data_IF_411282125089
#
_entry.id   IF_411282125089
#
_cell.length_a   1.000
_cell.length_b   1.000
_cell.length_c   1.000
_cell.angle_alpha   90.00
_cell.angle_beta   90.00
_cell.angle_gamma   90.00
#
_symmetry.space_group_name_H-M   'P 1'
#
loop_
_entity.id
_entity.type
_entity.pdbx_description
1 polymer ?
#
# COMPACT_ATOMS: atom_id res chain seq x y z
N UNK A 1 -8.35 -7.03 -56.24
CA UNK A 1 -7.69 -6.80 -54.81
C UNK A 1 -8.57 -6.32 -54.03
N UNK A 2 -9.33 -4.88 -53.55
CA UNK A 2 -9.52 -4.48 -52.50
C UNK A 2 -10.68 -5.01 -51.16
N UNK A 3 -11.37 -6.03 -52.51
CA UNK A 3 -12.49 -6.90 -51.57
C UNK A 3 -11.58 -8.10 -51.03
N UNK A 4 -10.63 -8.55 -51.09
CA UNK A 4 -9.83 -9.62 -50.51
C UNK A 4 -9.17 -8.87 -49.13
N UNK A 5 -8.77 -7.68 -49.54
CA UNK A 5 -7.96 -7.24 -48.49
C UNK A 5 -9.11 -6.87 -47.37
N UNK A 6 -10.36 -6.37 -47.68
CA UNK A 6 -11.45 -5.91 -47.00
C UNK A 6 -11.90 -6.90 -45.95
N UNK A 7 -12.18 -8.02 -46.48
CA UNK A 7 -12.11 -9.60 -46.08
C UNK A 7 -11.42 -10.11 -45.11
N UNK A 8 -9.65 -9.63 -45.14
CA UNK A 8 -8.73 -10.04 -44.24
C UNK A 8 -8.69 -9.37 -43.11
N UNK A 9 -9.05 -8.04 -43.41
CA UNK A 9 -9.03 -6.98 -42.07
C UNK A 9 -10.24 -7.63 -40.71
N UNK A 10 -11.78 -8.19 -41.88
CA UNK A 10 -13.00 -8.46 -41.38
C UNK A 10 -12.70 -9.52 -40.18
N UNK A 11 -11.69 -10.64 -40.89
CA UNK A 11 -11.21 -11.87 -40.40
C UNK A 11 -10.49 -11.78 -38.84
N UNK A 12 -9.65 -10.57 -39.42
CA UNK A 12 -8.74 -10.70 -38.29
C UNK A 12 -9.48 -9.85 -36.97
N UNK A 13 -10.25 -8.69 -37.10
CA UNK A 13 -10.95 -8.21 -35.85
C UNK A 13 -11.80 -9.36 -35.22
N UNK A 14 -12.19 -10.76 -36.00
CA UNK A 14 -13.31 -11.35 -35.35
C UNK A 14 -12.05 -12.46 -34.61
N UNK A 15 -10.40 -12.26 -34.58
CA UNK A 15 -10.09 -12.85 -33.71
C UNK A 15 -9.06 -12.29 -32.63
N UNK A 16 -9.89 -11.18 -32.23
CA UNK A 16 -9.61 -10.90 -30.65
C UNK A 16 -10.25 -11.28 -29.91
N UNK A 17 -9.77 -12.49 -29.30
CA UNK A 17 -10.56 -12.78 -27.86
C UNK A 17 -10.56 -11.62 -26.77
N UNK A 18 -11.30 -11.64 -26.18
CA UNK A 18 -11.62 -10.52 -25.08
C UNK A 18 -11.12 -11.63 -24.13
N UNK A 19 -9.92 -10.94 -23.49
CA UNK A 19 -9.13 -11.89 -22.09
C UNK A 19 -9.99 -11.03 -21.19
N UNK A 20 -11.30 -11.74 -20.61
CA UNK A 20 -11.49 -11.48 -19.50
C UNK A 20 -10.88 -11.88 -18.16
N UNK A 21 -9.76 -11.18 -18.25
CA UNK A 21 -9.00 -11.33 -16.87
C UNK A 21 -9.51 -11.47 -15.43
N UNK A 22 -9.84 -13.08 -15.14
CA UNK A 22 -10.50 -12.74 -13.55
C UNK A 22 -9.83 -12.38 -12.73
N UNK A 23 -10.31 -10.81 -11.97
CA UNK A 23 -9.28 -10.56 -10.55
C UNK A 23 -9.21 -11.95 -10.03
N UNK A 24 -7.60 -12.15 -9.75
CA UNK A 24 -7.63 -13.10 -8.92
C UNK A 24 -7.46 -12.56 -7.39
N UNK A 25 -7.89 -13.29 -6.30
CA UNK A 25 -7.64 -12.99 -5.00
C UNK A 25 -7.39 -13.90 -4.31
N UNK A 26 -6.39 -13.53 -3.66
CA UNK A 26 -5.77 -14.59 -2.18
C UNK A 26 -6.72 -14.88 -1.44
N UNK A 27 -7.26 -15.53 -1.20
CA UNK A 27 -8.75 -15.89 -0.12
C UNK A 27 -7.75 -17.50 0.99
N UNK A 28 -8.33 -17.26 1.82
CA UNK A 28 -7.84 -18.43 2.90
C UNK A 28 -8.13 -17.60 4.30
N UNK A 29 -7.96 -18.48 5.49
CA UNK A 29 -7.50 -18.47 6.71
C UNK A 29 -6.23 -18.02 7.41
N UNK A 30 -5.55 -18.39 6.49
CA UNK A 30 -4.05 -17.95 6.72
C UNK A 30 -3.54 -17.03 6.12
N UNK A 31 -4.17 -16.57 5.67
CA UNK A 31 -4.09 -14.91 4.74
C UNK A 31 -4.77 -13.97 5.32
N UNK A 32 -3.54 -12.84 5.61
CA UNK A 32 -4.25 -11.50 5.86
C UNK A 32 -5.13 -10.87 4.58
N UNK A 33 -6.05 -10.00 5.63
CA UNK A 33 -7.34 -9.47 4.49
C UNK A 33 -6.39 -8.83 3.53
N UNK A 34 -6.66 -8.20 2.28
CA UNK A 34 -6.01 -7.28 1.48
C UNK A 34 -6.21 -6.00 2.20
N UNK A 35 -7.16 -5.72 2.58
CA UNK A 35 -7.07 -4.30 3.12
C UNK A 35 -6.05 -4.12 4.67
N UNK A 36 -6.16 -4.89 5.37
CA UNK A 36 -5.10 -5.22 6.65
C UNK A 36 -3.96 -5.31 6.15
N UNK A 37 -3.47 -5.92 5.28
CA UNK A 37 -2.13 -5.79 4.45
C UNK A 37 -1.58 -4.71 3.96
N UNK A 38 -2.66 -3.63 3.26
CA UNK A 38 -2.25 -2.53 3.40
C UNK A 38 -2.21 -1.63 4.67
N UNK A 39 -2.66 -1.77 5.42
CA UNK A 39 -2.78 -1.18 6.89
C UNK A 39 -1.22 -1.34 7.22
N UNK A 40 -0.80 -2.88 7.52
CA UNK A 40 0.18 -2.88 8.03
C UNK A 40 1.56 -2.83 7.66
N UNK A 41 1.49 -2.18 5.98
CA UNK A 41 2.62 -2.05 4.61
C UNK A 41 3.04 -0.18 4.97
N UNK A 42 1.42 0.32 5.19
CA UNK A 42 1.70 1.61 5.31
C UNK A 42 2.43 1.63 6.27
N UNK A 43 2.32 1.08 7.60
CA UNK A 43 2.46 1.40 9.23
C UNK A 43 4.64 1.12 9.30
N UNK A 44 4.56 -0.19 8.51
CA UNK A 44 5.98 -0.67 8.56
C UNK A 44 6.74 0.40 7.62
N UNK A 45 6.49 1.16 6.50
CA UNK A 45 6.92 2.16 5.47
C UNK A 45 6.87 3.70 6.29
N UNK A 46 6.15 3.89 7.57
CA UNK A 46 5.85 4.70 7.99
C UNK A 46 7.24 4.77 9.64
N UNK A 47 7.06 3.72 10.02
CA UNK A 47 8.31 3.37 10.65
C UNK A 47 9.47 3.35 10.05
N UNK A 48 9.91 2.78 9.75
CA UNK A 48 10.86 2.72 8.47
C UNK A 48 11.61 4.27 8.30
N UNK A 49 10.60 5.13 7.97
CA UNK A 49 10.77 6.36 7.62
C UNK A 49 10.79 7.31 8.44
N UNK A 50 10.73 7.35 9.80
CA UNK A 50 10.85 7.44 11.03
C UNK A 50 12.32 7.29 11.36
N UNK A 51 13.04 5.87 11.56
CA UNK A 51 13.71 5.70 12.00
C UNK A 51 14.71 5.60 11.22
N UNK A 52 15.09 5.72 10.05
CA UNK A 52 15.95 6.36 8.82
C UNK A 52 16.20 7.55 8.85
N UNK A 53 15.66 8.67 9.91
CA UNK A 53 15.91 9.84 10.71
C UNK A 53 16.87 9.80 11.34
N UNK A 54 17.93 10.87 10.87
CA UNK A 54 19.56 11.02 11.60
C UNK A 54 19.26 10.91 13.41
N UNK A 55 17.93 12.00 13.03
CA UNK A 55 17.53 12.46 14.40
C UNK A 55 17.12 11.43 15.64
N UNK A 56 16.13 10.38 14.74
CA UNK A 56 15.83 9.41 15.65
C UNK A 56 17.06 8.20 16.17
N UNK A 57 17.78 7.87 15.01
CA UNK A 57 18.67 6.91 15.63
C UNK A 57 19.95 7.17 16.19
N UNK A 58 20.15 8.84 16.07
CA UNK A 58 20.98 8.75 17.21
C UNK A 58 21.01 9.14 18.56
N UNK A 59 19.28 8.91 18.65
CA UNK A 59 18.83 8.85 20.16
C UNK A 59 18.61 7.76 20.52
N UNK A 60 18.84 6.82 19.86
CA UNK A 60 18.44 5.39 20.37
C UNK A 60 19.12 3.91 19.78
N UNK A 61 20.31 5.08 19.57
CA UNK A 61 21.56 3.76 19.28
C UNK A 61 22.25 2.92 20.12
N UNK A 62 21.24 3.04 21.68
CA UNK A 62 21.85 1.59 22.27
C UNK A 62 21.14 1.00 22.40
N UNK A 63 19.70 0.96 21.70
CA UNK A 63 18.72 -0.03 21.75
C UNK A 63 19.19 -1.01 20.68
N UNK A 64 19.53 -1.99 21.51
CA UNK A 64 20.02 -3.59 20.78
C UNK A 64 18.70 -3.94 20.08
N UNK A 65 18.94 -4.21 18.64
CA UNK A 65 18.01 -4.18 17.33
C UNK A 65 16.39 -4.39 18.20
N UNK A 66 15.98 -2.95 17.79
CA UNK A 66 14.51 -2.86 17.85
C UNK A 66 13.47 -3.29 16.95
N UNK A 67 12.71 -4.55 17.67
CA UNK A 67 11.52 -5.13 16.90
C UNK A 67 10.72 -4.64 16.64
N UNK A 68 10.49 -3.88 15.70
CA UNK A 68 9.46 -2.65 15.12
C UNK A 68 8.42 -3.19 14.03
N UNK A 69 8.49 -4.82 14.08
CA UNK A 69 7.46 -5.66 13.60
C UNK A 69 5.97 -6.07 14.14
N UNK A 70 6.57 -6.98 14.95
CA UNK A 70 5.91 -6.96 16.41
C UNK A 70 4.79 -6.25 16.44
N UNK A 71 5.12 -5.17 17.03
CA UNK A 71 4.00 -3.89 17.32
C UNK A 71 3.69 -3.56 16.60
N UNK A 72 3.52 -3.74 14.97
CA UNK A 72 2.60 -3.66 14.32
C UNK A 72 1.71 -4.55 13.69
N UNK A 73 2.21 -5.66 13.67
CA UNK A 73 1.45 -6.93 13.68
C UNK A 73 0.74 -7.74 14.67
N UNK A 74 0.75 -6.72 15.78
CA UNK A 74 -0.10 -7.10 17.20
C UNK A 74 -1.20 -5.81 16.73
N UNK A 75 -0.82 -4.74 16.85
CA UNK A 75 -1.83 -3.19 16.45
C UNK A 75 -3.18 -4.17 15.11
N UNK A 76 -2.69 -4.80 14.78
CA UNK A 76 -3.63 -5.31 13.39
C UNK A 76 -4.07 -6.51 13.91
N UNK A 77 -3.88 -7.42 14.95
CA UNK A 77 -4.58 -8.26 14.67
C UNK A 77 -3.58 -9.66 14.14
N UNK A 78 -2.19 -9.58 13.59
CA UNK A 78 -1.82 -10.24 12.79
C UNK A 78 -0.80 -11.26 13.30
N UNK A 79 -0.50 -12.45 13.47
CA UNK A 79 0.53 -13.12 13.50
C UNK A 79 1.47 -13.02 12.82
N UNK A 80 3.22 -13.03 12.60
CA UNK A 80 3.94 -13.17 12.19
C UNK A 80 3.74 -14.42 11.11
N UNK A 81 3.33 -15.28 11.30
CA UNK A 81 3.21 -16.67 10.25
C UNK A 81 1.99 -16.27 9.45
N UNK A 82 1.08 -15.49 9.56
CA UNK A 82 -0.06 -15.11 9.04
C UNK A 82 0.41 -13.61 8.27
N UNK A 83 1.35 -13.27 8.29
CA UNK A 83 1.91 -12.08 7.41
C UNK A 83 3.35 -12.40 6.66
N UNK A 84 3.92 -13.92 7.52
CA UNK A 84 4.84 -14.29 6.55
C UNK A 84 4.24 -15.41 5.26
N UNK A 85 3.38 -16.05 5.71
CA UNK A 85 2.57 -16.93 4.52
C UNK A 85 2.01 -16.11 3.24
N UNK A 86 1.29 -14.46 3.75
CA UNK A 86 0.39 -13.96 2.85
C UNK A 86 1.34 -13.26 2.15
N UNK A 87 3.03 -12.09 2.22
CA UNK A 87 3.74 -11.98 2.27
C UNK A 87 4.44 -13.27 0.49
N UNK A 88 4.39 -13.99 1.38
CA UNK A 88 5.09 -15.21 0.39
C UNK A 88 4.44 -15.43 -0.79
N UNK A 89 2.94 -15.60 -0.43
CA UNK A 89 1.87 -15.86 -1.23
C UNK A 89 2.03 -14.29 -2.42
N UNK A 90 1.59 -13.13 -1.71
CA UNK A 90 1.73 -12.69 -3.12
C UNK A 90 3.21 -11.70 -3.68
N UNK A 91 4.24 -12.80 -3.08
CA UNK A 91 5.28 -12.46 -4.06
C UNK A 91 5.47 -13.27 -5.09
N UNK A 92 4.56 -14.42 -5.35
CA UNK A 92 4.32 -15.49 -5.87
C UNK A 92 3.21 -15.10 -7.39
N UNK A 93 2.62 -13.51 -6.67
CA UNK A 93 1.51 -12.57 -7.47
C UNK A 93 1.66 -11.74 -7.92
N UNK A 94 2.74 -11.15 -8.53
CA UNK A 94 3.56 -9.63 -8.91
C UNK A 94 2.73 -8.58 -9.05
N UNK A 95 1.32 -8.67 -10.45
CA UNK A 95 0.75 -7.77 -10.46
C UNK A 95 -0.60 -7.96 -9.49
N UNK A 96 -0.78 -8.56 -8.36
CA UNK A 96 -1.72 -8.45 -6.93
C UNK A 96 -0.69 -7.89 -6.13
N UNK A 97 0.36 -8.01 -5.96
CA UNK A 97 1.22 -7.28 -4.92
C UNK A 97 1.53 -5.97 -5.64
N UNK A 98 1.51 -5.71 -6.76
CA UNK A 98 1.44 -4.21 -7.49
C UNK A 98 0.17 -3.51 -7.12
N UNK A 99 -0.99 -4.36 -6.78
CA UNK A 99 -2.15 -3.56 -6.59
C UNK A 99 -2.07 -3.53 -4.86
N UNK A 100 -1.50 -4.19 -4.34
CA UNK A 100 -1.42 -4.04 -2.83
C UNK A 100 -0.41 -2.59 -2.68
N UNK A 101 0.57 -2.37 -3.27
CA UNK A 101 1.64 -1.34 -3.39
C UNK A 101 1.06 0.22 -3.62
N UNK A 102 0.44 -0.14 -4.75
CA UNK A 102 -0.58 1.13 -5.52
C UNK A 102 -1.58 1.71 -4.45
N UNK A 103 -2.04 1.23 -3.68
CA UNK A 103 -3.19 0.91 -2.81
C UNK A 103 -2.10 1.32 -1.69
N UNK A 104 -0.80 0.92 -0.97
CA UNK A 104 -0.03 1.53 0.01
C UNK A 104 0.30 3.13 -0.12
N UNK A 105 0.75 3.01 -1.57
CA UNK A 105 1.23 4.65 -1.69
C UNK A 105 0.26 6.12 -1.75
N UNK A 106 -0.64 5.26 -2.28
CA UNK A 106 -2.26 6.12 -2.14
C UNK A 106 -2.39 6.85 -0.86
N UNK A 107 -2.66 5.93 -0.20
CA UNK A 107 -2.82 5.91 1.36
C UNK A 107 -1.57 7.04 1.74
N UNK A 108 -0.42 6.75 1.68
CA UNK A 108 0.63 7.99 2.22
C UNK A 108 0.77 9.27 1.62
N UNK A 109 0.13 8.87 0.30
CA UNK A 109 0.17 10.38 -0.35
C UNK A 109 -0.97 11.31 0.23
N UNK A 110 -2.65 10.51 0.97
CA UNK A 110 -3.14 11.43 1.34
C UNK A 110 -2.67 11.57 2.52
N UNK A 111 -2.04 10.96 3.45
CA UNK A 111 -1.81 11.52 4.97
C UNK A 111 -1.04 12.74 4.65
N UNK A 112 0.09 12.62 3.29
CA UNK A 112 1.02 13.55 3.19
C UNK A 112 0.11 14.85 2.71
N UNK A 113 -0.52 15.02 2.02
CA UNK A 113 -1.49 16.06 1.25
C UNK A 113 -2.68 16.38 2.60
N UNK A 114 -3.07 15.74 4.09
CA UNK A 114 -3.28 16.11 5.15
C UNK A 114 -2.38 17.16 5.57
N UNK A 115 -1.25 16.35 5.68
CA UNK A 115 -0.60 17.00 7.06
C UNK A 115 -0.09 18.67 6.37
N UNK A 116 0.02 18.42 5.01
CA UNK A 116 0.54 20.19 4.66
C UNK A 116 -0.74 21.27 4.75
N UNK A 117 -1.58 20.61 4.59
CA UNK A 117 -3.06 21.43 4.51
C UNK A 117 -2.98 22.06 6.14
N UNK A 118 -2.21 21.00 7.53
CA UNK A 118 -2.70 21.69 8.90
C UNK A 118 -1.21 22.59 9.03
N UNK A 119 -0.08 22.15 8.60
CA UNK A 119 0.59 23.17 8.40
C UNK A 119 0.48 24.51 7.51
N UNK A 120 -0.63 24.76 6.63
CA UNK A 120 -0.84 26.07 6.92
C UNK A 120 -2.31 27.03 7.21
N UNK A 121 -3.00 25.71 8.15
CA UNK A 121 -3.87 26.67 9.07
C UNK A 121 -3.13 26.95 10.40
N UNK A 122 -3.14 28.44 10.67
CA UNK A 122 -2.28 29.34 11.73
C UNK A 122 -3.05 29.05 13.05
N UNK A 123 -2.44 27.41 14.06
CA UNK A 123 -2.58 27.79 15.07
C UNK A 123 -2.55 29.09 16.03
N UNK A 124 -3.77 29.92 15.97
CA UNK A 124 -4.17 31.20 16.29
C UNK A 124 -5.55 31.92 16.89
N UNK A 125 -6.49 31.14 17.05
CA UNK A 125 -7.92 31.72 17.87
C UNK A 125 -7.91 32.19 18.83
N UNK A 126 -7.20 32.51 19.90
CA UNK A 126 -7.48 33.53 21.28
C UNK A 126 -8.01 34.46 20.82
N UNK A 127 -9.49 34.28 20.65
CA UNK A 127 -9.97 35.82 21.38
C UNK A 127 -9.81 36.30 22.64
N UNK A 128 -9.05 37.14 22.87
CA UNK A 128 -9.35 37.65 24.06
C UNK A 128 -10.43 39.01 24.05
N UNK A 129 -10.72 39.82 25.86
CA UNK A 129 -11.90 39.96 25.79
C UNK A 129 -12.42 41.47 24.85
N UNK A 130 -12.95 41.97 24.87
CA UNK A 130 -12.71 43.41 23.96
C UNK A 130 -12.62 44.76 25.38
N UNK A 131 -11.77 45.87 25.08
CA UNK A 131 -11.93 47.04 25.56
C UNK A 131 -12.72 47.89 25.18
#
# INVERSE_FOLDING_TARGET
>A
MRFRFLSLLLILSLLLPGGCARKKHIRGKEYVDREVLVDILVDIHLVDGITNDRKFYRRYEQADSVDLLSPILEKHGVTHAEFDSTIAEYSRHPLLLDQVYNDVLMKLNVMLDENDREEDEPEGGTGGPPQ
#
